data_IF_333411832998
#
_entry.id   IF_333411832998
#
_cell.length_a   1.000
_cell.length_b   1.000
_cell.length_c   1.000
_cell.angle_alpha   90.00
_cell.angle_beta   90.00
_cell.angle_gamma   90.00
#
_symmetry.space_group_name_H-M   'P 1'
#
loop_
_entity.id
_entity.type
_entity.pdbx_description
1 polymer ?
#
# COMPACT_ATOMS: atom_id res chain seq x y z
N UNK A 1 -58.23 -41.91 6.72
CA UNK A 1 -58.42 -40.29 6.85
C UNK A 1 -56.45 -40.05 6.70
N UNK A 2 -55.70 -39.71 5.51
CA UNK A 2 -54.99 -39.30 5.22
C UNK A 2 -55.04 -38.15 4.33
N UNK A 3 -54.67 -36.85 5.73
CA UNK A 3 -54.42 -35.72 4.70
C UNK A 3 -53.18 -35.16 4.02
N UNK A 4 -53.72 -35.05 2.91
CA UNK A 4 -52.42 -34.35 2.23
C UNK A 4 -51.69 -33.21 2.51
N UNK A 5 -50.48 -32.83 3.55
CA UNK A 5 -49.99 -31.11 3.49
C UNK A 5 -50.09 -30.57 2.03
N UNK A 6 -50.67 -29.66 1.46
CA UNK A 6 -49.98 -29.18 0.37
C UNK A 6 -49.21 -27.99 0.56
N UNK A 7 -48.47 -27.73 0.46
CA UNK A 7 -46.73 -27.00 0.53
C UNK A 7 -47.39 -25.98 0.01
N UNK A 8 -47.21 -24.80 0.39
CA UNK A 8 -48.29 -23.64 -0.21
C UNK A 8 -46.73 -23.03 -0.83
N UNK A 9 -47.25 -22.04 -2.24
CA UNK A 9 -46.04 -21.60 -2.84
C UNK A 9 -45.05 -20.55 -2.02
N UNK A 10 -45.74 -19.35 -1.39
CA UNK A 10 -45.47 -18.38 -0.41
C UNK A 10 -44.27 -19.29 0.19
N UNK A 11 -44.20 -20.42 0.46
CA UNK A 11 -42.69 -20.77 1.28
C UNK A 11 -41.42 -20.78 0.32
N UNK A 12 -41.91 -21.01 -1.01
CA UNK A 12 -40.57 -21.59 -1.81
C UNK A 12 -40.52 -20.33 -2.38
N UNK A 13 -40.98 -19.28 -2.50
CA UNK A 13 -40.29 -17.57 -3.05
C UNK A 13 -39.44 -17.07 -2.10
N UNK A 14 -39.82 -16.60 -0.85
CA UNK A 14 -39.02 -16.55 0.36
C UNK A 14 -37.56 -17.20 0.53
N UNK A 15 -37.27 -18.87 0.20
CA UNK A 15 -36.53 -19.44 0.23
C UNK A 15 -35.40 -18.91 -0.89
N UNK A 16 -35.85 -18.61 -2.03
CA UNK A 16 -35.45 -18.27 -3.16
C UNK A 16 -35.11 -16.65 -2.61
N UNK A 17 -35.71 -15.99 -2.63
CA UNK A 17 -34.98 -14.36 -2.19
C UNK A 17 -33.91 -14.56 -1.14
N UNK A 18 -34.38 -15.35 0.22
CA UNK A 18 -32.64 -15.46 0.90
C UNK A 18 -31.66 -16.10 0.36
N UNK A 19 -31.96 -16.61 -0.55
CA UNK A 19 -30.58 -17.34 -1.00
C UNK A 19 -29.97 -16.99 -1.63
N UNK A 20 -30.54 -15.65 -2.34
CA UNK A 20 -30.05 -14.49 -3.34
C UNK A 20 -29.34 -13.60 -2.20
N UNK A 21 -29.75 -12.86 -1.20
CA UNK A 21 -29.36 -11.97 -0.56
C UNK A 21 -27.86 -12.75 0.31
N UNK A 22 -28.48 -14.25 0.62
CA UNK A 22 -26.69 -14.71 1.07
C UNK A 22 -25.70 -14.52 -0.07
N UNK A 23 -26.15 -15.14 -0.99
CA UNK A 23 -25.28 -15.32 -2.44
C UNK A 23 -24.60 -13.74 -2.51
N UNK A 24 -25.49 -12.94 -2.34
CA UNK A 24 -24.73 -11.33 -2.60
C UNK A 24 -24.00 -10.72 -1.65
N UNK A 25 -24.04 -10.99 0.13
CA UNK A 25 -23.08 -10.94 0.92
C UNK A 25 -21.94 -12.00 0.74
N UNK A 26 -21.96 -13.01 0.36
CA UNK A 26 -20.20 -13.87 0.42
C UNK A 26 -19.87 -13.15 -0.64
N UNK A 27 -19.86 -12.14 -1.63
CA UNK A 27 -19.34 -11.49 -2.71
C UNK A 27 -18.54 -10.45 -2.34
N UNK A 28 -18.41 -10.08 -1.22
CA UNK A 28 -17.13 -9.48 -0.32
C UNK A 28 -15.70 -10.45 0.24
N UNK A 29 -15.39 -11.37 -0.87
CA UNK A 29 -14.30 -12.35 0.08
C UNK A 29 -13.14 -10.85 -0.76
N UNK A 30 -12.10 -10.38 -0.14
CA UNK A 30 -11.48 -9.58 0.07
C UNK A 30 -10.14 -10.47 -1.25
N UNK A 31 -10.23 -9.79 -2.46
CA UNK A 31 -9.52 -10.09 -3.35
C UNK A 31 -8.34 -9.08 -2.99
N UNK A 32 -7.39 -9.39 -2.05
CA UNK A 32 -6.21 -8.46 -1.92
C UNK A 32 -5.46 -8.90 -3.11
N UNK A 33 -5.60 -8.14 -3.78
CA UNK A 33 -4.43 -8.62 -4.95
C UNK A 33 -2.88 -8.98 -4.18
N UNK A 34 -2.22 -10.06 -4.97
CA UNK A 34 -0.62 -10.00 -3.79
C UNK A 34 -0.17 -8.61 -3.97
N UNK A 35 0.68 -7.68 -3.24
CA UNK A 35 1.11 -6.64 -3.24
C UNK A 35 2.20 -7.15 -3.62
N UNK A 36 2.90 -8.31 -4.15
CA UNK A 36 4.13 -8.49 -4.79
C UNK A 36 3.61 -9.33 -6.18
N UNK A 37 4.63 -8.76 -7.11
CA UNK A 37 4.23 -10.52 -8.48
C UNK A 37 4.73 -11.80 -7.79
N UNK A 38 4.24 -12.30 -8.08
CA UNK A 38 4.51 -13.92 -7.26
C UNK A 38 5.65 -14.33 -7.98
N UNK A 39 6.91 -14.67 -7.65
CA UNK A 39 8.21 -15.06 -8.08
C UNK A 39 9.11 -14.19 -8.16
N UNK A 40 8.67 -12.63 -7.83
CA UNK A 40 10.28 -11.81 -7.75
C UNK A 40 10.90 -12.18 -6.41
N UNK A 41 12.29 -11.44 -6.38
CA UNK A 41 12.90 -11.50 -5.17
C UNK A 41 12.73 -10.45 -4.62
N UNK A 42 12.66 -10.65 -2.83
CA UNK A 42 12.72 -9.45 -2.06
C UNK A 42 13.06 -8.61 -2.66
N UNK A 43 12.93 -7.08 -2.69
CA UNK A 43 13.66 -6.22 -3.28
C UNK A 43 14.38 -5.27 -2.16
N UNK A 44 14.28 -5.81 -0.86
CA UNK A 44 15.06 -5.32 0.25
C UNK A 44 16.10 -6.44 0.63
N UNK A 45 16.16 -7.39 -0.13
CA UNK A 45 17.54 -8.02 0.45
C UNK A 45 18.63 -8.04 0.40
N UNK A 46 19.57 -7.31 1.91
CA UNK A 46 20.96 -6.85 1.49
C UNK A 46 20.37 -5.35 2.29
N UNK A 47 19.09 -4.79 2.25
CA UNK A 47 19.64 -3.62 2.33
C UNK A 47 19.29 -3.14 4.07
N UNK A 48 20.08 -2.45 4.71
CA UNK A 48 19.93 -1.21 5.76
C UNK A 48 19.42 -0.59 6.27
N UNK A 49 18.26 -0.99 7.17
CA UNK A 49 17.77 0.90 7.67
C UNK A 49 18.58 1.62 8.01
N UNK A 50 19.70 1.47 8.82
CA UNK A 50 20.02 2.54 9.70
C UNK A 50 20.87 3.05 7.92
N UNK A 51 21.34 2.91 7.36
CA UNK A 51 22.03 3.20 6.33
C UNK A 51 21.08 4.32 5.35
N UNK A 52 19.56 3.33 5.17
CA UNK A 52 18.79 4.69 4.92
C UNK A 52 18.00 5.51 5.32
N UNK A 53 18.59 5.38 6.84
CA UNK A 53 18.16 7.05 7.21
C UNK A 53 19.17 7.94 7.38
N UNK A 54 20.09 7.70 6.81
CA UNK A 54 21.36 8.39 6.78
C UNK A 54 20.88 8.79 5.13
N UNK A 55 20.86 7.99 4.54
CA UNK A 55 20.28 8.59 3.35
C UNK A 55 18.89 9.33 2.79
N UNK A 56 18.56 9.31 3.71
CA UNK A 56 17.33 10.32 3.56
C UNK A 56 17.80 11.84 3.84
N UNK A 57 18.56 11.53 4.43
CA UNK A 57 19.05 12.85 5.53
C UNK A 57 20.08 13.69 4.09
N UNK A 58 21.00 12.29 3.50
CA UNK A 58 21.85 13.12 2.43
C UNK A 58 21.16 13.54 1.17
N UNK A 59 19.80 12.96 0.74
CA UNK A 59 18.99 13.00 -0.61
C UNK A 59 18.37 14.12 -0.49
N UNK A 60 18.29 14.80 0.93
CA UNK A 60 17.77 16.65 1.09
C UNK A 60 16.05 15.68 1.18
N UNK A 61 15.64 14.77 1.72
CA UNK A 61 14.39 14.16 2.15
C UNK A 61 13.49 15.45 2.97
N UNK A 62 14.34 15.62 3.73
CA UNK A 62 13.91 16.47 5.30
C UNK A 62 13.39 18.24 4.70
N UNK A 63 13.87 18.64 3.35
CA UNK A 63 13.62 19.73 2.50
C UNK A 63 12.07 19.83 2.82
N UNK A 64 11.42 18.75 2.31
CA UNK A 64 9.80 18.75 1.75
C UNK A 64 9.10 17.99 2.55
N UNK A 65 9.83 16.48 2.89
CA UNK A 65 9.07 16.22 4.70
C UNK A 65 9.47 16.47 6.04
N UNK A 66 8.63 16.45 6.49
CA UNK A 66 8.72 15.88 8.38
C UNK A 66 8.99 14.41 8.46
N UNK A 67 10.55 13.93 9.00
CA UNK A 67 10.98 13.01 9.12
C UNK A 67 11.45 12.67 10.12
N UNK A 68 10.52 11.44 10.87
CA UNK A 68 10.86 11.07 12.53
C UNK A 68 12.24 10.53 12.32
N UNK A 69 12.81 11.27 13.52
CA UNK A 69 14.04 10.54 14.05
C UNK A 69 15.24 11.00 12.88
N UNK A 70 14.97 11.77 11.81
CA UNK A 70 16.12 12.97 11.11
C UNK A 70 15.77 14.76 11.78
N UNK A 71 17.09 15.11 12.04
CA UNK A 71 16.75 16.46 12.04
C UNK A 71 17.14 16.98 10.88
N UNK A 72 15.51 18.17 10.92
CA UNK A 72 15.51 19.17 9.99
C UNK A 72 14.22 20.02 9.97
N UNK A 73 13.94 21.08 9.10
CA UNK A 73 12.51 21.59 8.85
C UNK A 73 11.42 20.87 9.57
N UNK A 74 10.67 21.28 9.90
CA UNK A 74 8.82 20.65 9.80
C UNK A 74 8.57 21.17 8.61
N UNK A 75 8.95 20.48 7.43
CA UNK A 75 8.31 20.76 6.21
C UNK A 75 7.10 20.42 5.91
N UNK A 76 6.16 21.14 5.43
CA UNK A 76 5.32 19.85 4.75
C UNK A 76 4.49 20.12 3.21
N UNK A 77 5.58 20.39 2.48
CA UNK A 77 5.92 20.45 0.97
C UNK A 77 5.60 19.05 -0.01
N UNK A 78 5.61 18.16 0.44
CA UNK A 78 5.52 16.66 1.26
C UNK A 78 4.54 16.39 1.75
N UNK A 79 3.89 15.13 2.27
CA UNK A 79 3.07 14.88 3.41
C UNK A 79 4.21 14.27 4.36
N UNK A 80 4.43 14.69 5.59
CA UNK A 80 4.70 14.03 6.91
C UNK A 80 5.22 12.65 6.18
N UNK A 81 6.45 11.46 7.03
CA UNK A 81 6.38 10.31 6.47
C UNK A 81 6.33 9.65 8.03
N UNK A 82 5.89 10.19 9.10
CA UNK A 82 5.42 9.53 9.91
C UNK A 82 4.09 8.19 9.60
N UNK A 83 4.29 6.70 10.37
CA UNK A 83 3.30 5.91 9.50
C UNK A 83 3.58 5.59 8.42
N UNK A 84 4.61 5.93 7.53
CA UNK A 84 4.78 5.49 6.02
C UNK A 84 4.75 3.82 6.00
N UNK A 85 4.76 2.74 7.09
CA UNK A 85 4.53 1.88 6.94
C UNK A 85 3.18 1.17 6.96
N UNK A 86 2.18 1.97 7.38
CA UNK A 86 0.88 2.13 7.88
C UNK A 86 0.24 2.53 6.54
N UNK A 87 0.63 3.13 5.71
CA UNK A 87 -0.41 3.41 4.37
C UNK A 87 -0.15 2.59 3.33
N UNK A 88 -1.56 3.07 3.03
CA UNK A 88 -2.13 1.81 2.07
C UNK A 88 -1.27 2.61 0.45
N UNK A 89 -1.14 3.57 0.31
CA UNK A 89 -0.53 4.05 -1.55
C UNK A 89 0.55 4.58 -0.54
N UNK A 90 1.82 4.88 -2.01
CA UNK A 90 3.03 5.83 -1.71
C UNK A 90 2.08 6.36 -3.64
N UNK A 91 2.91 7.98 -3.17
CA UNK A 91 2.23 9.16 -3.58
C UNK A 91 0.78 9.24 -4.11
N UNK A 92 0.04 8.33 -3.22
CA UNK A 92 -1.31 8.23 -3.64
C UNK A 92 -1.76 7.06 -4.84
N UNK A 93 -0.69 6.98 -5.73
CA UNK A 93 -0.84 6.19 -7.01
C UNK A 93 -0.25 4.96 -7.24
N UNK A 94 0.59 4.20 -6.22
CA UNK A 94 0.82 2.84 -5.87
C UNK A 94 0.19 2.57 -4.92
N UNK A 95 -0.24 1.08 -4.60
CA UNK A 95 -0.08 0.27 -3.59
C UNK A 95 1.46 0.33 -2.63
N UNK A 96 1.62 1.12 -1.14
CA UNK A 96 1.93 0.47 -0.79
C UNK A 96 2.87 -0.64 -0.23
N UNK A 97 4.37 -0.84 -1.23
CA UNK A 97 5.04 -2.13 -0.81
C UNK A 97 6.45 -2.05 -1.59
N UNK A 98 7.39 -2.68 -1.15
CA UNK A 98 8.25 -2.81 -0.84
C UNK A 98 8.96 -2.12 -2.78
N UNK A 99 8.71 -2.89 -3.59
CA UNK A 99 8.58 -2.56 -4.75
C UNK A 99 8.41 -1.54 -5.34
N UNK A 100 7.19 -1.38 -5.18
CA UNK A 100 6.41 0.26 -5.41
C UNK A 100 6.95 1.36 -4.76
N UNK A 101 7.54 1.17 -3.29
CA UNK A 101 8.30 2.24 -2.40
C UNK A 101 9.45 2.68 -3.46
N UNK A 102 10.63 1.27 -3.71
CA UNK A 102 11.60 1.32 -4.33
C UNK A 102 11.24 2.24 -6.09
N UNK A 103 10.10 1.77 -6.68
CA UNK A 103 10.05 2.15 -8.12
C UNK A 103 9.58 3.72 -7.64
N UNK A 104 9.11 4.43 -6.91
CA UNK A 104 8.49 5.66 -6.70
C UNK A 104 9.81 6.44 -6.16
N UNK A 105 11.20 5.81 -5.34
CA UNK A 105 11.70 6.88 -4.52
C UNK A 105 12.73 6.87 -6.16
N UNK A 106 13.00 6.06 -7.20
CA UNK A 106 13.89 6.03 -7.88
C UNK A 106 13.39 7.48 -9.49
N UNK A 107 12.03 7.11 -9.91
CA UNK A 107 11.52 8.23 -10.48
C UNK A 107 10.18 8.34 -10.33
N UNK A 108 10.00 9.24 -9.54
CA UNK A 108 8.27 9.70 -9.14
C UNK A 108 7.90 10.77 -10.31
N UNK A 109 8.55 11.47 -11.24
CA UNK A 109 8.00 11.69 -12.27
C UNK A 109 7.70 10.57 -13.75
N UNK A 110 8.48 9.90 -13.30
CA UNK A 110 7.92 8.58 -14.76
C UNK A 110 6.33 7.45 -14.10
N UNK A 111 6.39 7.92 -12.34
CA UNK A 111 5.12 7.27 -12.11
C UNK A 111 3.76 8.02 -12.16
N UNK A 112 4.18 9.18 -11.59
CA UNK A 112 3.14 10.40 -11.65
C UNK A 112 3.32 11.42 -12.38
N UNK A 113 3.34 11.80 -13.30
CA UNK A 113 4.11 13.29 -13.62
C UNK A 113 3.21 14.50 -13.36
N UNK A 114 2.12 14.56 -12.49
CA UNK A 114 1.72 15.36 -11.82
C UNK A 114 2.12 15.63 -10.45
N UNK A 115 3.48 14.42 -9.73
CA UNK A 115 4.05 14.53 -8.57
C UNK A 115 4.87 16.06 -8.47
N UNK A 116 4.92 16.94 -7.13
CA UNK A 116 6.10 17.21 -7.10
C UNK A 116 7.32 16.66 -6.59
N UNK A 117 7.34 15.67 -6.50
CA UNK A 117 8.48 15.32 -5.67
C UNK A 117 9.24 14.98 -6.98
N UNK A 118 11.13 15.40 -6.83
CA UNK A 118 11.57 15.29 -8.19
C UNK A 118 12.63 13.95 -8.40
N UNK A 119 12.54 13.31 -9.47
CA UNK A 119 13.72 12.56 -9.62
C UNK A 119 15.04 12.67 -8.94
N UNK A 120 15.18 12.05 -7.62
CA UNK A 120 16.46 12.49 -6.63
C UNK A 120 18.21 11.91 -7.43
N UNK A 121 17.79 11.28 -8.90
CA UNK A 121 19.45 10.78 -8.80
C UNK A 121 19.61 9.69 -8.27
N UNK A 122 19.05 9.26 -7.16
CA UNK A 122 19.53 7.81 -6.39
C UNK A 122 19.77 6.64 -7.30
N UNK A 123 20.89 5.85 -6.48
CA UNK A 123 20.87 4.51 -6.71
C UNK A 123 20.04 3.59 -6.67
N UNK A 124 19.74 2.52 -7.43
CA UNK A 124 18.43 1.58 -6.60
C UNK A 124 19.32 0.98 -5.41
N UNK A 125 20.51 0.64 -5.34
CA UNK A 125 20.42 0.36 -3.99
C UNK A 125 20.51 1.79 -2.66
N UNK A 126 20.78 2.46 -3.20
CA UNK A 126 20.18 3.53 -2.42
C UNK A 126 18.76 3.32 -1.74
N UNK A 127 18.06 3.44 -2.81
CA UNK A 127 16.26 3.45 -2.97
C UNK A 127 15.72 2.21 -1.82
N UNK A 128 16.40 1.29 -1.95
CA UNK A 128 16.41 0.16 -1.47
C UNK A 128 16.20 -0.11 0.30
N UNK A 129 17.64 0.57 0.77
CA UNK A 129 18.35 1.08 2.16
C UNK A 129 16.90 2.14 2.75
N UNK A 130 16.59 2.97 1.81
CA UNK A 130 15.55 4.11 2.11
C UNK A 130 14.49 3.39 2.14
N UNK A 131 13.95 2.47 1.64
CA UNK A 131 12.17 2.05 1.53
C UNK A 131 12.56 0.65 3.24
N UNK A 132 13.88 0.21 3.17
CA UNK A 132 13.67 -0.57 4.46
C UNK A 132 13.41 0.29 5.27
N UNK A 133 14.30 1.96 6.31
CA UNK A 133 14.05 2.51 6.61
C UNK A 133 12.72 3.44 6.93
N UNK A 134 12.07 3.79 5.60
CA UNK A 134 10.80 3.86 5.56
C UNK A 134 9.56 2.86 6.22
N UNK A 135 9.59 1.81 5.98
CA UNK A 135 9.09 0.77 6.61
C UNK A 135 9.08 0.04 7.54
N UNK A 136 9.82 0.96 8.66
CA UNK A 136 10.15 1.02 10.09
C UNK A 136 9.69 1.99 10.77
N UNK A 137 8.68 3.16 9.66
CA UNK A 137 7.66 4.14 10.13
C UNK A 137 6.47 4.02 10.93
N UNK A 138 5.80 3.26 12.17
CA UNK A 138 4.57 3.29 12.01
C UNK A 138 3.61 3.91 13.28
#
# INVERSE_FOLDING_TARGET
MHSRLTRSPACRTAALLGMIALLLLAGCGEQRLPLSPRGQPDPLEGADPIRGRQLVDSYGCVACHTVPGVRGPSSNVGPPLEKMALRGYVGGVLPNNPYNLVRWLLDPPAVDPRTAMPNMGMSTADARHITAYLLTLD
#
